data_IF_897545325818
#
_entry.id   IF_897545325818
#
_cell.length_a   1.000
_cell.length_b   1.000
_cell.length_c   1.000
_cell.angle_alpha   90.00
_cell.angle_beta   90.00
_cell.angle_gamma   90.00
#
_symmetry.space_group_name_H-M   'P 1'
#
loop_
_entity.id
_entity.type
_entity.pdbx_description
1 polymer ?
#
# COMPACT_ATOMS: atom_id res chain seq x y z
N UNK A 1 -17.05 2.38 -19.97
CA UNK A 1 -16.23 1.35 -19.30
C UNK A 1 -14.92 1.83 -19.48
N UNK A 2 -14.17 1.91 -18.59
CA UNK A 2 -12.71 2.42 -18.21
C UNK A 2 -11.76 1.48 -19.08
N UNK A 3 -11.28 1.68 -20.06
CA UNK A 3 -10.66 0.71 -21.00
C UNK A 3 -9.28 0.01 -20.33
N UNK A 4 -8.68 0.56 -19.08
CA UNK A 4 -7.60 -0.04 -18.16
C UNK A 4 -8.33 -1.14 -17.69
N UNK A 5 -9.45 -1.12 -17.34
CA UNK A 5 -9.68 -2.43 -16.96
C UNK A 5 -10.66 -3.51 -17.63
N UNK A 6 -10.61 -3.11 -18.67
CA UNK A 6 -11.62 -3.83 -19.42
C UNK A 6 -11.23 -5.80 -19.50
N UNK A 7 -9.65 -5.88 -19.27
CA UNK A 7 -9.29 -7.36 -19.47
C UNK A 7 -10.09 -7.94 -17.61
N UNK A 8 -10.23 -7.32 -17.01
CA UNK A 8 -10.86 -7.60 -15.62
C UNK A 8 -11.98 -8.13 -15.38
N UNK A 9 -12.93 -8.07 -16.96
CA UNK A 9 -14.25 -8.46 -16.86
C UNK A 9 -14.49 -10.46 -17.12
N UNK A 10 -13.48 -10.86 -17.33
CA UNK A 10 -13.73 -12.23 -16.53
C UNK A 10 -14.25 -12.66 -15.29
N UNK A 11 -13.50 -11.79 -14.25
CA UNK A 11 -13.34 -11.93 -12.98
C UNK A 11 -14.38 -10.92 -11.92
N UNK A 12 -14.45 -9.85 -12.65
CA UNK A 12 -14.93 -8.63 -11.75
C UNK A 12 -15.68 -8.06 -12.97
N UNK A 13 -17.43 -7.92 -12.12
CA UNK A 13 -18.11 -7.27 -12.91
C UNK A 13 -18.19 -6.01 -13.08
N UNK A 14 -18.70 -5.13 -13.91
CA UNK A 14 -18.92 -3.55 -13.74
C UNK A 14 -19.28 -2.99 -12.59
N UNK A 15 -20.28 -3.43 -12.36
CA UNK A 15 -20.32 -2.76 -10.30
C UNK A 15 -19.23 -3.54 -9.21
N UNK A 16 -18.24 -4.79 -9.56
CA UNK A 16 -17.37 -4.60 -8.62
C UNK A 16 -16.34 -3.68 -8.95
N UNK A 17 -16.02 -3.05 -9.98
CA UNK A 17 -14.82 -2.43 -10.39
C UNK A 17 -15.35 -1.19 -9.78
N UNK A 18 -16.32 -0.89 -9.99
CA UNK A 18 -16.56 0.55 -9.45
C UNK A 18 -16.73 0.54 -8.17
N UNK A 19 -17.17 -0.67 -7.40
CA UNK A 19 -17.06 -0.41 -5.86
C UNK A 19 -15.21 -0.80 -5.36
N UNK A 20 -14.52 -1.55 -6.52
CA UNK A 20 -13.03 -1.86 -5.97
C UNK A 20 -12.26 -0.42 -6.29
N UNK A 21 -12.69 0.85 -7.43
CA UNK A 21 -12.37 1.87 -7.36
C UNK A 21 -12.43 3.02 -6.02
N UNK A 22 -13.48 2.78 -5.59
CA UNK A 22 -13.60 3.70 -4.63
C UNK A 22 -13.24 3.09 -2.99
N UNK A 23 -12.27 1.98 -2.94
CA UNK A 23 -12.03 1.58 -2.12
C UNK A 23 -10.80 1.71 -1.27
N UNK A 24 -10.81 2.46 -0.46
CA UNK A 24 -9.60 3.13 0.00
C UNK A 24 -8.61 2.21 1.00
N UNK A 25 -7.53 2.17 0.66
CA UNK A 25 -5.90 1.12 0.80
C UNK A 25 -5.39 1.89 2.07
N UNK A 26 -4.92 1.76 3.40
CA UNK A 26 -4.18 2.30 4.07
C UNK A 26 -3.12 0.80 3.59
N UNK A 27 -1.63 1.40 3.67
CA UNK A 27 -0.47 0.73 3.68
C UNK A 27 0.38 1.18 4.53
N UNK A 28 0.98 0.66 5.26
CA UNK A 28 1.77 0.74 6.63
C UNK A 28 3.11 -0.18 6.14
N UNK A 29 3.74 0.56 6.05
CA UNK A 29 5.52 -0.04 5.35
C UNK A 29 5.50 -0.02 3.78
N UNK A 30 6.05 0.26 3.08
CA UNK A 30 6.32 0.40 1.66
C UNK A 30 7.44 -0.43 0.98
N UNK A 31 7.85 -1.51 2.17
CA UNK A 31 9.51 -2.44 1.55
C UNK A 31 8.51 -3.58 0.58
N UNK A 32 7.57 -4.81 1.28
CA UNK A 32 6.93 -5.49 -0.10
C UNK A 32 6.13 -5.10 -0.13
N UNK A 33 4.95 -3.85 0.63
CA UNK A 33 4.03 -2.84 0.44
C UNK A 33 4.11 -2.42 -0.78
N UNK A 34 5.51 -2.26 -1.58
CA UNK A 34 5.56 -1.54 -3.12
C UNK A 34 4.95 -2.35 -3.88
N UNK A 35 5.40 -3.63 -3.53
CA UNK A 35 4.63 -4.69 -4.93
C UNK A 35 3.24 -4.66 -4.80
N UNK A 36 2.44 -4.98 -3.46
CA UNK A 36 1.37 -4.96 -3.26
C UNK A 36 0.30 -3.84 -3.73
N UNK A 37 0.81 -2.47 -3.39
CA UNK A 37 0.22 -1.63 -3.86
C UNK A 37 0.35 -1.17 -5.80
N UNK A 38 0.83 -1.38 -5.98
CA UNK A 38 1.27 -1.61 -7.41
C UNK A 38 -0.02 -2.56 -8.31
N UNK A 39 -0.09 -3.81 -7.56
CA UNK A 39 -0.44 -4.92 -7.77
C UNK A 39 -2.31 -4.28 -7.52
N UNK A 40 -2.23 -4.19 -6.75
CA UNK A 40 -3.71 -3.31 -6.20
C UNK A 40 -4.29 -2.02 -7.21
N UNK A 41 -3.49 -0.98 -7.35
CA UNK A 41 -3.73 0.01 -8.20
C UNK A 41 -4.00 -0.50 -9.68
N UNK A 42 -2.81 -1.66 -10.08
CA UNK A 42 -3.47 -2.42 -11.63
C UNK A 42 -4.79 -3.09 -11.30
N UNK A 43 -5.52 -3.50 -10.91
CA UNK A 43 -6.63 -4.02 -10.73
C UNK A 43 -7.64 -3.73 -10.82
N UNK A 44 -7.36 -2.25 -10.26
CA UNK A 44 -8.50 -0.86 -10.46
C UNK A 44 -8.43 -0.64 -9.03
N UNK A 45 -7.84 -0.44 -7.52
CA UNK A 45 -8.04 0.26 -6.65
C UNK A 45 -7.39 1.47 -6.93
N UNK A 46 -7.87 2.56 -6.71
CA UNK A 46 -7.46 4.09 -7.09
C UNK A 46 -7.42 4.79 -5.63
N UNK A 47 -7.68 4.48 -4.56
CA UNK A 47 -7.48 4.85 -3.80
C UNK A 47 -6.25 4.68 -3.18
N UNK A 48 -5.10 4.90 -2.80
CA UNK A 48 -4.08 4.51 -1.96
C UNK A 48 -3.39 5.18 -0.84
N UNK A 49 -3.59 4.92 0.14
CA UNK A 49 -2.17 5.96 1.01
C UNK A 49 -1.21 5.32 2.00
N UNK A 50 -0.24 5.87 1.70
CA UNK A 50 1.23 5.11 1.68
C UNK A 50 2.47 5.96 2.84
N UNK A 51 2.27 5.07 4.07
CA UNK A 51 3.53 5.48 5.26
C UNK A 51 4.65 4.62 5.25
N UNK A 52 5.65 4.98 5.19
CA UNK A 52 6.99 4.73 5.20
C UNK A 52 8.05 5.41 5.44
N UNK A 53 8.65 5.69 6.01
CA UNK A 53 9.93 6.65 6.53
C UNK A 53 11.16 6.39 6.51
N UNK A 54 11.01 4.74 5.66
CA UNK A 54 12.49 4.50 5.03
C UNK A 54 13.19 5.53 3.70
N UNK A 55 14.42 5.38 3.36
CA UNK A 55 14.61 5.64 2.33
C UNK A 55 14.93 4.32 1.69
N UNK A 56 15.32 4.63 0.07
CA UNK A 56 15.40 3.14 -0.85
C UNK A 56 16.88 3.21 -0.40
N UNK A 57 17.57 1.85 -0.46
CA UNK A 57 18.69 1.06 -0.46
C UNK A 57 19.27 0.84 -1.51
N UNK A 58 20.41 0.35 -2.16
CA UNK A 58 20.45 -0.64 -3.25
C UNK A 58 20.26 -2.01 -3.08
N UNK A 59 20.39 -2.38 -1.72
CA UNK A 59 19.65 -3.88 -0.96
C UNK A 59 18.59 -3.66 -0.90
N UNK A 60 17.47 -2.74 -1.07
CA UNK A 60 16.03 -3.17 -1.16
C UNK A 60 15.96 -3.96 -2.92
N UNK A 61 16.88 -3.36 -4.54
CA UNK A 61 16.29 -3.66 -5.29
C UNK A 61 16.41 -4.56 -5.84
N UNK A 62 16.46 -6.10 -5.27
CA UNK A 62 16.27 -7.09 -5.63
C UNK A 62 15.20 -7.62 -5.20
N UNK A 63 14.07 -7.23 -4.32
CA UNK A 63 13.17 -7.91 -3.86
C UNK A 63 11.61 -6.53 -3.93
N UNK A 64 12.01 -5.44 -3.69
CA UNK A 64 11.16 -4.32 -3.43
C UNK A 64 11.23 -2.94 -4.91
N UNK A 65 9.94 -2.77 -4.95
CA UNK A 65 9.53 -2.11 -6.13
C UNK A 65 10.11 -0.71 -6.37
N UNK A 66 11.42 -0.65 -6.51
CA UNK A 66 11.96 0.39 -6.66
C UNK A 66 13.12 0.07 -7.73
N UNK A 67 14.18 1.19 -8.56
CA UNK A 67 15.13 1.41 -9.46
C UNK A 67 16.27 2.24 -8.95
N UNK A 68 17.19 1.78 -9.24
CA UNK A 68 18.52 2.97 -9.16
C UNK A 68 18.50 4.26 -9.04
N UNK A 69 17.53 4.78 -9.85
CA UNK A 69 17.60 6.32 -9.66
C UNK A 69 16.38 6.42 -8.11
N UNK A 70 15.92 5.60 -7.58
CA UNK A 70 14.96 5.75 -6.45
C UNK A 70 16.20 5.98 -4.97
N UNK A 71 17.32 5.25 -5.61
CA UNK A 71 18.50 5.36 -3.96
C UNK A 71 18.39 6.17 -3.81
N UNK A 72 18.21 6.69 -2.06
CA UNK A 72 18.84 7.54 -1.03
C UNK A 72 17.28 9.05 -1.05
N UNK A 73 16.03 8.52 -1.93
CA UNK A 73 14.45 8.83 -1.80
C UNK A 73 13.95 8.35 -0.58
N UNK A 74 12.87 8.80 -0.48
CA UNK A 74 11.97 8.13 0.83
C UNK A 74 11.08 7.25 -0.19
N UNK A 75 10.90 6.17 0.44
CA UNK A 75 10.27 4.61 -0.60
C UNK A 75 8.61 5.07 -0.61
N UNK A 76 8.19 5.71 0.50
CA UNK A 76 6.65 6.44 0.14
C UNK A 76 6.59 7.43 -1.08
N UNK A 77 7.45 8.54 -1.04
CA UNK A 77 7.29 9.15 -1.96
C UNK A 77 7.73 8.35 -3.40
N UNK A 78 8.91 7.60 -3.64
CA UNK A 78 9.26 7.22 -4.93
C UNK A 78 7.69 6.14 -5.04
N UNK A 79 7.06 5.35 -4.35
CA UNK A 79 6.25 4.46 -4.84
C UNK A 79 5.14 5.53 -5.21
N UNK A 80 4.35 6.33 -4.57
CA UNK A 80 3.88 6.93 -5.08
C UNK A 80 3.89 7.50 -6.56
N UNK A 81 5.25 8.29 -6.63
CA UNK A 81 5.08 8.48 -8.17
C UNK A 81 5.47 7.69 -9.26
N UNK A 82 5.90 6.35 -8.77
CA UNK A 82 5.40 5.04 -9.96
C UNK A 82 3.94 4.40 -9.96
N UNK A 83 3.18 4.74 -8.84
CA UNK A 83 1.82 4.60 -9.11
C UNK A 83 1.20 5.81 -10.04
N UNK A 84 1.66 7.19 -9.85
CA UNK A 84 0.62 8.06 -10.62
C UNK A 84 1.28 7.76 -11.78
N UNK A 85 2.44 7.54 -12.03
CA UNK A 85 2.89 7.07 -13.84
C UNK A 85 2.15 5.99 -14.57
N UNK A 86 1.27 5.26 -13.63
CA UNK A 86 0.87 3.66 -13.68
C UNK A 86 -0.66 4.42 -14.17
N UNK A 87 -1.43 5.14 -13.26
CA UNK A 87 -2.67 5.86 -13.55
C UNK A 87 -2.56 7.19 -13.21
N UNK A 88 -2.53 7.99 -14.03
CA UNK A 88 -2.28 9.32 -13.37
C UNK A 88 -3.56 9.87 -12.77
N UNK A 89 -4.70 9.37 -12.89
CA UNK A 89 -5.76 9.87 -12.07
C UNK A 89 -6.24 9.42 -10.59
N UNK A 90 -5.37 8.20 -10.29
CA UNK A 90 -5.81 7.78 -8.92
C UNK A 90 -5.31 9.08 -8.28
N UNK A 91 -6.11 8.88 -6.93
CA UNK A 91 -6.03 9.41 -5.87
C UNK A 91 -4.77 8.81 -4.53
N UNK A 92 -3.44 9.46 -4.74
CA UNK A 92 -2.17 8.12 -4.10
C UNK A 92 -2.06 9.52 -3.30
N UNK A 93 -2.31 9.38 -1.95
CA UNK A 93 -1.03 9.84 -0.68
C UNK A 93 -0.43 9.39 0.11
N UNK A 94 1.12 9.88 0.12
CA UNK A 94 2.01 9.30 0.87
C UNK A 94 2.77 10.61 1.98
N UNK A 95 3.10 9.60 3.31
CA UNK A 95 3.57 9.99 4.32
C UNK A 95 5.02 9.47 4.20
N UNK A 96 5.88 10.52 4.39
CA UNK A 96 7.54 10.13 4.58
C UNK A 96 8.23 10.07 6.29
N UNK A 97 7.38 9.97 7.36
CA UNK A 97 7.54 9.29 8.47
C UNK A 97 7.27 8.20 8.66
N UNK A 98 7.82 7.24 9.76
CA UNK A 98 7.28 6.08 10.66
C UNK A 98 6.11 6.15 11.19
N UNK A 99 5.55 5.05 10.84
CA UNK A 99 4.04 4.54 11.77
C UNK A 99 4.63 4.52 13.30
N UNK A 100 4.17 5.07 14.34
CA UNK A 100 4.60 5.10 15.48
C UNK A 100 2.83 4.53 16.50
N UNK A 101 3.10 3.99 17.86
CA UNK A 101 1.97 3.85 18.17
C UNK A 101 1.07 5.38 18.35
N UNK A 102 1.69 6.50 18.47
CA UNK A 102 1.33 7.66 18.66
C UNK A 102 0.92 8.64 17.57
N UNK A 103 0.81 8.15 16.09
CA UNK A 103 0.17 8.41 15.01
C UNK A 103 -0.49 7.54 14.28
N UNK A 104 -0.45 6.45 14.58
CA UNK A 104 -1.25 5.70 13.84
C UNK A 104 -2.65 5.83 14.16
N UNK A 105 -3.41 6.08 14.98
CA UNK A 105 -4.54 6.36 14.88
C UNK A 105 -5.52 7.83 14.02
N UNK A 106 -4.41 8.38 13.88
CA UNK A 106 -4.60 9.81 12.97
C UNK A 106 -4.80 9.36 11.51
N UNK A 107 -3.69 8.47 11.22
CA UNK A 107 -2.96 8.22 10.15
C UNK A 107 -4.24 7.28 9.20
N UNK A 108 -4.21 6.45 10.08
CA UNK A 108 -6.00 5.14 9.77
C UNK A 108 -7.21 5.10 9.43
N UNK A 109 -7.08 7.19 9.67
CA UNK A 109 -8.91 7.84 9.69
C UNK A 109 -9.72 6.96 7.82
N UNK A 110 -10.67 6.60 7.98
CA UNK A 110 -11.60 6.76 7.04
C UNK A 110 -11.11 5.45 6.09
N UNK A 111 -10.26 4.40 6.31
CA UNK A 111 -10.09 3.48 5.07
C UNK A 111 -10.75 2.44 5.84
N UNK A 112 -10.95 1.63 4.47
CA UNK A 112 -11.65 0.27 4.13
C UNK A 112 -11.33 -0.94 4.30
N UNK A 113 -9.58 -0.55 4.51
CA UNK A 113 -8.65 -2.01 4.51
C UNK A 113 -7.36 -1.25 4.38
N UNK A 114 -6.41 -2.26 5.73
CA UNK A 114 -5.29 -1.74 6.13
C UNK A 114 -4.35 -2.65 5.50
N UNK A 115 -3.33 -3.11 5.24
CA UNK A 115 -2.07 -3.51 4.60
C UNK A 115 -1.04 -3.53 5.87
N UNK A 116 -0.72 -4.36 6.58
CA UNK A 116 0.34 -4.39 7.65
C UNK A 116 1.57 -4.40 6.99
N UNK A 117 1.93 -4.37 6.64
CA UNK A 117 3.62 -4.33 5.88
C UNK A 117 4.71 -3.87 6.88
N UNK A 118 4.56 -3.73 7.86
CA UNK A 118 5.27 -2.98 8.94
C UNK A 118 6.77 -4.13 9.39
N UNK A 119 7.69 -4.05 9.64
CA UNK A 119 8.85 -4.66 10.29
C UNK A 119 8.40 -4.89 11.71
N UNK A 120 8.95 -5.89 12.21
CA UNK A 120 8.53 -6.31 14.01
C UNK A 120 9.86 -6.09 14.67
N UNK A 121 10.36 -4.75 14.39
CA UNK A 121 10.89 -4.10 15.56
C UNK A 121 11.07 -3.71 16.54
N UNK A 122 9.87 -3.36 17.30
CA UNK A 122 9.24 -2.84 18.25
C UNK A 122 7.61 -3.65 17.67
N UNK A 123 6.57 -2.87 19.02
CA UNK A 123 4.93 -3.19 19.16
C UNK A 123 4.26 -2.15 18.48
N UNK A 124 4.57 -1.56 17.54
CA UNK A 124 4.21 -0.90 16.41
C UNK A 124 3.09 -1.62 15.80
N UNK A 125 3.36 -2.77 15.20
CA UNK A 125 2.86 -3.96 14.12
C UNK A 125 1.42 -4.22 14.18
N UNK A 126 1.90 -4.80 16.26
CA UNK A 126 0.53 -4.95 17.33
C UNK A 126 -0.41 -3.90 17.63
N UNK A 127 0.16 -2.84 17.68
CA UNK A 127 -0.43 -1.26 18.35
C UNK A 127 -1.44 -1.35 16.69
N UNK A 128 -1.43 -1.38 15.62
CA UNK A 128 -1.89 -1.03 14.08
C UNK A 128 -2.52 -2.08 14.21
N UNK A 129 -2.74 -3.06 14.43
CA UNK A 129 -3.89 -4.16 14.44
C UNK A 129 -4.68 -3.99 15.52
N UNK A 130 -4.54 -3.62 16.17
CA UNK A 130 -5.86 -3.39 17.85
C UNK A 130 -6.45 -2.19 18.01
N UNK A 131 -6.19 -1.40 16.69
CA UNK A 131 -6.53 0.05 16.44
C UNK A 131 -7.49 -0.38 15.43
N UNK A 132 -7.07 -0.92 14.14
CA UNK A 132 -7.51 -1.60 13.05
C UNK A 132 -8.78 -2.72 13.49
N UNK A 133 -8.88 -3.40 14.53
CA UNK A 133 -9.59 -3.91 15.34
C UNK A 133 -10.57 -2.86 15.93
N UNK A 134 -10.96 -2.28 16.64
CA UNK A 134 -11.48 -1.47 17.17
C UNK A 134 -12.20 -0.64 16.02
N UNK A 135 -11.64 -0.11 15.19
CA UNK A 135 -12.30 0.52 13.95
C UNK A 135 -13.21 -0.50 13.15
N UNK A 136 -13.02 -1.93 13.07
CA UNK A 136 -13.32 -2.34 12.53
C UNK A 136 -13.03 -2.17 11.15
N UNK A 137 -11.88 -2.09 10.69
CA UNK A 137 -10.93 -2.44 9.43
C UNK A 137 -10.79 -3.64 9.21
N UNK A 138 -10.78 -3.95 8.25
CA UNK A 138 -9.81 -5.47 7.73
C UNK A 138 -8.51 -5.32 7.91
N UNK A 139 -7.62 -6.41 8.00
CA UNK A 139 -5.87 -5.80 7.80
C UNK A 139 -5.45 -7.18 7.82
N UNK A 140 -4.55 -6.83 6.20
CA UNK A 140 -3.84 -7.82 5.26
C UNK A 140 -2.36 -8.07 5.83
N UNK A 141 -2.19 -9.30 6.29
CA UNK A 141 -1.21 -9.24 6.72
C UNK A 141 -0.11 -9.99 5.60
N UNK A 142 1.03 -9.84 5.00
CA UNK A 142 1.82 -9.77 3.35
C UNK A 142 3.13 -10.67 3.84
N UNK A 143 3.68 -11.68 3.90
CA UNK A 143 4.58 -12.75 4.28
C UNK A 143 5.51 -12.98 2.93
N UNK A 144 6.52 -13.12 3.52
CA UNK A 144 7.13 -13.85 2.30
C UNK A 144 8.06 -14.58 3.16
N UNK A 145 8.00 -16.04 2.69
CA UNK A 145 8.85 -17.34 3.26
C UNK A 145 9.65 -17.64 2.49
N UNK A 146 10.16 -16.89 1.42
CA UNK A 146 11.17 -17.74 0.10
C UNK A 146 10.28 -18.19 -0.48
N UNK A 147 10.32 -19.48 -0.89
CA UNK A 147 9.56 -20.36 -1.35
C UNK A 147 8.13 -20.85 -0.86
N UNK A 148 7.52 -19.57 0.13
CA UNK A 148 6.41 -20.08 0.49
C UNK A 148 6.24 -18.99 0.95
N UNK A 149 4.30 -17.89 0.67
CA UNK A 149 3.89 -16.97 0.91
C UNK A 149 2.83 -16.81 0.94
#
# INVERSE_FOLDING_TARGET
>A
MEERYSRNRLYVSEREQSIIKDYKIFLGGAGIGSIIAECALRFGFEHITIVDGDKVEESNLNRQNYTENDIGRYKAECLAERLLSINPDAQIDFHTEFLTSDNIEEMLNEHDVAINALDFKDKTPFVFDEICKERKIPVLHPYNFGWAG
#
